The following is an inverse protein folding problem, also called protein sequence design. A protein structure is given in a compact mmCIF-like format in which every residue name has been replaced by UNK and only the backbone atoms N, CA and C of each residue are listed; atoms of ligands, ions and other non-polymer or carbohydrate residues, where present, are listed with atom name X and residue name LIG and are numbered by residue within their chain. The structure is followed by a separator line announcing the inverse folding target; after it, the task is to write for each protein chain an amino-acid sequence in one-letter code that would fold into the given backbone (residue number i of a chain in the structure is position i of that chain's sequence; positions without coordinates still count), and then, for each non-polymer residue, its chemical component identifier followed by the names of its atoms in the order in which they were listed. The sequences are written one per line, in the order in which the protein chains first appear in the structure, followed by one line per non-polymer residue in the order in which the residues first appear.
data_IF_155668621586
#
_entry.id   IF_155668621586
#
_cell.length_a   1.000
_cell.length_b   1.000
_cell.length_c   1.000
_cell.angle_alpha   90.00
_cell.angle_beta   90.00
_cell.angle_gamma   90.00
#
_symmetry.space_group_name_H-M   'P 1'
#
loop_
_entity.id
_entity.type
_entity.pdbx_description
1 polymer ?
#
# COMPACT_ATOMS: atom_id res chain seq x y z
N UNK A 1 -2.42 7.09 7.52
CA UNK A 1 -2.47 6.31 6.78
C UNK A 1 -2.11 4.88 7.12
N UNK A 2 -2.52 3.81 6.94
CA UNK A 2 -1.76 2.29 7.59
C UNK A 2 -1.22 2.09 6.56
N UNK A 3 -0.47 1.38 6.59
CA UNK A 3 0.53 0.75 6.30
C UNK A 3 1.12 -0.55 6.34
N UNK A 4 0.79 -1.76 5.43
CA UNK A 4 0.76 -3.04 5.52
C UNK A 4 1.75 -3.48 4.29
N UNK A 5 2.75 -4.51 4.59
CA UNK A 5 3.12 -5.19 3.90
C UNK A 5 2.90 -6.80 3.56
N UNK A 6 3.41 -7.27 2.51
CA UNK A 6 3.00 -8.95 2.28
C UNK A 6 4.34 -9.61 1.95
N UNK A 7 5.11 -10.94 2.68
CA UNK A 7 6.00 -11.13 2.01
C UNK A 7 5.58 -12.08 0.58
N UNK A 8 4.55 -11.78 0.32
CA UNK A 8 4.34 -12.61 -1.37
C UNK A 8 4.42 -11.95 -2.56
N UNK A 9 5.03 -13.10 -3.33
CA UNK A 9 6.00 -12.77 -4.82
C UNK A 9 4.13 -12.01 -5.42
N UNK A 10 3.91 -11.01 -5.97
CA UNK A 10 2.59 -10.44 -6.57
C UNK A 10 3.53 -10.24 -8.20
N UNK A 11 2.72 -11.27 -8.80
CA UNK A 11 2.92 -11.06 -10.78
C UNK A 11 4.69 -11.29 -10.62
N UNK A 12 5.46 -12.08 -10.25
CA UNK A 12 6.85 -11.93 -9.95
C UNK A 12 7.65 -11.04 -9.34
N UNK A 13 6.99 -9.91 -9.13
CA UNK A 13 7.52 -8.65 -8.00
C UNK A 13 7.78 -9.22 -6.68
N UNK A 14 8.70 -8.95 -6.12
CA UNK A 14 9.00 -9.13 -4.29
C UNK A 14 7.78 -8.08 -3.78
N UNK A 15 7.26 -8.39 -2.52
CA UNK A 15 6.24 -7.57 -1.61
C UNK A 15 5.47 -6.42 -2.12
N UNK A 16 4.26 -6.70 -1.78
CA UNK A 16 3.63 -5.58 -2.02
C UNK A 16 3.72 -4.70 -0.77
N UNK A 17 3.07 -3.45 -0.92
CA UNK A 17 2.90 -2.88 0.11
C UNK A 17 1.08 -1.99 -0.05
N UNK A 18 0.42 -1.99 0.53
CA UNK A 18 -0.68 -1.80 1.05
C UNK A 18 -0.84 -0.62 1.51
N UNK A 19 -1.50 0.67 1.75
CA UNK A 19 -1.41 1.90 2.03
C UNK A 19 -3.54 1.86 2.04
N UNK A 20 -3.68 1.76 3.27
CA UNK A 20 -5.17 2.42 3.75
C UNK A 20 -4.97 3.24 4.60
N UNK A 21 -6.09 4.37 4.10
CA UNK A 21 -6.91 5.66 5.23
C UNK A 21 -6.91 4.84 6.70
N UNK A 22 -6.57 6.02 7.39
CA UNK A 22 -6.46 5.71 9.29
C UNK A 22 -8.08 5.40 8.79
N UNK A 23 -9.10 5.62 8.84
CA UNK A 23 -10.13 5.80 8.87
C UNK A 23 -10.95 4.52 9.34
N UNK A 24 -12.07 4.14 10.40
CA UNK A 24 -12.95 2.94 10.56
C UNK A 24 -12.91 2.37 9.51
N UNK A 25 -13.57 2.90 8.19
CA UNK A 25 -13.97 2.32 7.33
C UNK A 25 -13.38 1.24 6.14
N UNK A 26 -11.88 1.84 6.78
CA UNK A 26 -10.98 1.31 5.68
C UNK A 26 -10.51 0.32 5.61
N UNK A 27 -11.01 -1.03 4.88
CA UNK A 27 -10.86 -2.36 4.90
C UNK A 27 -9.96 -3.16 3.95
N UNK A 28 -9.27 -3.84 4.20
CA UNK A 28 -8.61 -4.96 2.74
C UNK A 28 -9.43 -5.50 2.05
N UNK A 29 -9.75 -4.71 0.53
CA UNK A 29 -10.87 -5.14 -0.70
C UNK A 29 -10.58 -6.90 -0.61
N UNK A 30 -11.65 -7.08 -1.10
CA UNK A 30 -11.54 -8.49 -1.30
C UNK A 30 -11.05 -9.05 -1.90
N UNK A 31 -10.23 -8.69 -2.89
CA UNK A 31 -9.69 -9.53 -3.85
C UNK A 31 -7.97 -9.73 -3.50
N UNK A 32 -7.79 -8.63 -2.16
CA UNK A 32 -6.33 -8.60 -1.36
C UNK A 32 -6.56 -9.32 -0.09
N UNK A 33 -7.72 -9.80 0.31
CA UNK A 33 -8.26 -10.48 1.73
C UNK A 33 -7.70 -12.15 1.56
N UNK A 34 -6.95 -12.61 0.21
CA UNK A 34 -6.30 -14.00 0.24
C UNK A 34 -4.87 -13.62 0.37
N UNK A 35 -4.15 -12.47 0.24
CA UNK A 35 -3.01 -12.18 1.15
C UNK A 35 -2.53 -11.66 2.62
N UNK A 36 -1.59 -12.56 2.74
CA UNK A 36 -1.30 -12.19 4.25
C UNK A 36 -0.23 -10.55 4.72
N UNK A 37 -1.24 -10.25 4.83
CA UNK A 37 -0.86 -8.65 5.19
C UNK A 37 -0.14 -8.34 6.92
N UNK A 38 0.72 -7.85 6.69
CA UNK A 38 1.57 -7.01 8.10
C UNK A 38 1.34 -6.25 8.57
N UNK A 39 0.95 -5.60 9.27
CA UNK A 39 1.27 -4.40 9.62
C UNK A 39 2.59 -3.49 9.58
N UNK A 40 3.26 -2.53 9.19
CA UNK A 40 4.11 -2.47 8.93
C UNK A 40 4.61 -0.94 9.72
N UNK A 41 3.78 0.34 9.60
CA UNK A 41 3.92 1.55 9.74
C UNK A 41 2.49 2.36 9.84
N UNK A 42 2.61 3.37 10.85
CA UNK A 42 1.12 4.61 10.51
C UNK A 42 2.19 5.74 9.97
N UNK A 43 1.75 6.14 8.43
CA UNK A 43 2.62 7.55 7.74
C UNK A 43 1.43 8.13 6.90
N UNK A 44 2.33 9.10 6.64
CA UNK A 44 1.65 10.40 5.67
C UNK A 44 1.29 10.37 4.63
N UNK A 45 -0.19 10.78 3.83
CA UNK A 45 0.19 10.15 2.89
C UNK A 45 1.41 10.79 1.76
N UNK A 46 2.47 11.82 2.27
CA UNK A 46 3.23 12.36 1.21
C UNK A 46 4.46 11.66 1.78
N UNK A 47 4.43 10.60 2.64
CA UNK A 47 5.47 9.69 2.92
C UNK A 47 6.34 8.92 1.97
N UNK A 48 7.17 9.12 1.49
CA UNK A 48 8.35 8.23 1.04
C UNK A 48 8.36 6.87 0.87
N UNK A 49 7.55 6.40 2.12
CA UNK A 49 7.64 5.25 1.78
C UNK A 49 6.39 3.81 1.34
N UNK A 50 5.86 4.80 1.04
CA UNK A 50 4.45 4.77 -0.14
C UNK A 50 5.33 4.30 -1.94
N UNK A 51 6.32 4.49 -1.61
CA UNK A 51 7.03 4.74 -3.03
C UNK A 51 6.48 5.09 -3.95
N UNK A 52 4.97 6.15 -4.04
CA UNK A 52 4.44 6.89 -4.67
C UNK A 52 4.43 8.57 -4.58
N UNK A 53 4.41 9.34 -5.74
CA UNK A 53 4.31 10.61 -5.12
C UNK A 53 2.78 10.87 -4.74
N UNK A 54 2.68 11.50 -3.89
CA UNK A 54 1.69 12.04 -2.94
C UNK A 54 0.65 12.32 -3.80
N UNK A 55 0.44 13.32 -5.04
CA UNK A 55 -0.77 13.17 -5.65
C UNK A 55 -1.04 11.91 -6.10
N UNK A 56 -0.25 11.10 -6.75
CA UNK A 56 -0.65 9.54 -7.00
C UNK A 56 -1.61 8.63 -6.02
N UNK A 57 -1.04 8.66 -4.53
CA UNK A 57 -1.32 8.16 -3.60
C UNK A 57 -2.68 8.78 -3.41
N UNK A 58 -3.38 10.36 -2.99
CA UNK A 58 -4.47 11.14 -3.07
C UNK A 58 -4.96 10.28 -4.45
N UNK A 59 -4.56 10.14 -5.09
CA UNK A 59 -6.02 9.64 -6.11
C UNK A 59 -6.65 8.22 -6.39
N UNK A 60 -5.15 7.64 -5.97
CA UNK A 60 -5.67 6.30 -5.60
C UNK A 60 -6.53 6.16 -4.55
N UNK A 61 -6.27 6.80 -3.38
CA UNK A 61 -7.20 6.33 -2.04
C UNK A 61 -8.31 7.38 -2.53
N UNK A 62 -8.58 8.23 -3.19
CA UNK A 62 -9.90 8.72 -4.33
C UNK A 62 -10.80 7.64 -5.14
N UNK A 63 -10.26 7.07 -5.68
CA UNK A 63 -10.44 6.17 -6.92
C UNK A 63 -10.80 4.91 -6.04
N UNK A 64 -9.70 4.27 -5.75
CA UNK A 64 -9.92 2.57 -5.52
C UNK A 64 -10.04 2.82 -3.66
N UNK A 65 -10.14 4.14 -2.69
CA UNK A 65 -9.93 3.46 -1.20
C UNK A 65 -8.74 3.05 -0.56
N UNK A 66 -7.67 3.16 -1.57
CA UNK A 66 -6.68 1.98 -0.91
C UNK A 66 -5.84 2.73 -1.78
N UNK A 67 -4.30 1.73 -1.62
CA UNK A 67 -2.61 2.48 -2.77
C UNK A 67 -2.06 0.63 -2.35
N UNK A 68 -2.31 -0.28 -3.26
CA UNK A 68 -1.15 -1.19 -3.69
C UNK A 68 0.07 -0.67 -4.57
N UNK A 69 1.11 -1.46 -4.25
CA UNK A 69 2.80 -0.30 -5.02
C UNK A 69 3.34 -1.78 -4.59
N UNK A 70 4.23 -2.14 -5.13
CA UNK A 70 5.61 -2.69 -4.90
C UNK A 70 6.80 -1.42 -4.69
N UNK A 71 7.37 -1.92 -3.16
CA UNK A 71 8.51 -1.33 -2.87
C UNK A 71 9.78 -1.51 -4.11
N UNK A 72 9.73 -0.63 -4.92
CA UNK A 72 11.05 -0.70 -5.96
C UNK A 72 12.32 -0.15 -5.66
N UNK A 73 13.04 -0.86 -4.74
CA UNK A 73 14.60 -0.39 -4.53
C UNK A 73 15.03 0.04 -5.92
N UNK A 74 15.24 1.21 -5.70
CA UNK A 74 16.21 1.80 -7.00
C UNK A 74 17.63 1.45 -6.50
N UNK A 75 17.51 0.52 -7.78
CA UNK A 75 18.50 -0.58 -7.83
C UNK A 75 19.46 0.86 -8.17
N UNK A 76 21.25 0.59 -7.76
CA UNK A 76 22.25 1.65 -7.93
C UNK A 76 22.79 0.90 -9.38
#
# INVERSE_FOLDING_TARGET
MNVFVSEVMQNGEPTALLALPASPEAAVPAHLQNVEWRYFATVDAGDAVIGLPVDGVEAALVADGYVVTTPRLRGG
#
